data_IF_685584496823
#
_entry.id   IF_685584496823
#
_cell.length_a   1.000
_cell.length_b   1.000
_cell.length_c   1.000
_cell.angle_alpha   90.00
_cell.angle_beta   90.00
_cell.angle_gamma   90.00
#
_symmetry.space_group_name_H-M   'P 1'
#
loop_
_entity.id
_entity.type
_entity.pdbx_description
1 polymer ?
#
# COMPACT_ATOMS: atom_id res chain seq x y z
N UNK A 1 15.26 -39.30 6.98
CA UNK A 1 14.54 -38.07 7.53
C UNK A 1 15.08 -37.21 6.86
N UNK A 2 14.32 -37.29 5.22
CA UNK A 2 14.99 -36.56 4.53
C UNK A 2 13.50 -36.24 3.48
N UNK A 3 12.08 -36.09 3.90
CA UNK A 3 10.98 -35.53 3.55
C UNK A 3 10.72 -34.48 4.14
N UNK A 4 10.74 -34.53 5.41
CA UNK A 4 9.94 -33.17 6.03
C UNK A 4 10.69 -32.39 6.09
N UNK A 5 12.00 -31.66 5.59
CA UNK A 5 12.95 -31.10 5.12
C UNK A 5 12.13 -30.35 3.45
N UNK A 6 11.37 -31.23 2.74
CA UNK A 6 11.10 -30.22 1.66
C UNK A 6 9.93 -29.84 1.98
N UNK A 7 8.70 -30.67 2.96
CA UNK A 7 7.65 -30.25 3.32
C UNK A 7 7.66 -28.54 3.91
N UNK A 8 8.58 -28.68 4.85
CA UNK A 8 8.78 -27.03 5.55
C UNK A 8 9.54 -26.10 4.75
N UNK A 9 9.94 -26.40 3.45
CA UNK A 9 10.49 -25.29 2.50
C UNK A 9 9.69 -24.88 1.67
N UNK A 10 8.72 -26.31 1.37
CA UNK A 10 6.90 -25.24 0.33
C UNK A 10 6.04 -24.46 1.34
N UNK A 11 5.96 -25.27 2.55
CA UNK A 11 5.12 -24.55 3.20
C UNK A 11 5.72 -22.70 3.69
N UNK A 12 6.98 -22.69 3.54
CA UNK A 12 7.37 -21.58 3.91
C UNK A 12 7.68 -20.26 2.30
N UNK A 13 7.71 -21.37 1.16
CA UNK A 13 7.46 -20.54 0.14
C UNK A 13 5.86 -20.08 -0.14
N UNK A 14 5.01 -20.80 0.63
CA UNK A 14 3.54 -20.41 0.14
C UNK A 14 3.21 -19.65 0.89
N UNK A 15 3.81 -19.34 2.16
CA UNK A 15 3.37 -17.84 3.18
C UNK A 15 4.29 -16.49 2.53
N UNK A 16 5.44 -16.89 1.34
CA UNK A 16 6.09 -15.54 0.60
C UNK A 16 5.03 -15.18 -0.33
N UNK A 17 4.55 -16.22 -1.06
CA UNK A 17 3.54 -15.85 -2.40
C UNK A 17 2.07 -14.90 -1.28
N UNK A 18 1.79 -15.51 -0.04
CA UNK A 18 0.33 -14.99 0.11
C UNK A 18 0.74 -13.59 1.21
N UNK A 19 2.19 -13.40 1.01
CA UNK A 19 2.31 -11.71 1.80
C UNK A 19 2.59 -10.86 0.96
N UNK A 20 3.36 -11.40 -0.88
CA UNK A 20 3.18 -10.86 -1.91
C UNK A 20 2.27 -10.05 -2.36
N UNK A 21 0.89 -11.50 -2.60
CA UNK A 21 -0.12 -11.20 -3.09
C UNK A 21 -1.46 -10.25 -2.03
N UNK A 22 -0.68 -10.30 -0.78
CA UNK A 22 -1.33 -9.37 0.20
C UNK A 22 -0.80 -7.42 -0.09
N UNK A 23 0.31 -7.34 -0.71
CA UNK A 23 0.68 -6.74 -1.06
C UNK A 23 0.50 -5.90 -2.59
N UNK A 24 -0.36 -7.17 -3.11
CA UNK A 24 -0.46 -6.80 -4.76
C UNK A 24 -2.26 -6.85 -4.80
N UNK A 25 -3.09 -7.15 -3.56
CA UNK A 25 -4.37 -6.69 -3.64
C UNK A 25 -4.74 -5.83 -3.37
N UNK A 26 -3.67 -4.78 -3.31
CA UNK A 26 -4.63 -3.64 -3.13
C UNK A 26 -4.98 -3.11 -4.16
N UNK A 27 -4.73 -3.55 -5.56
CA UNK A 27 -5.34 -3.28 -7.08
C UNK A 27 -6.28 -4.00 -7.64
N UNK A 28 -7.09 -4.71 -7.35
CA UNK A 28 -8.30 -5.70 -7.41
C UNK A 28 -9.52 -5.37 -6.47
N UNK A 29 -10.08 -4.57 -6.23
CA UNK A 29 -11.66 -4.85 -6.10
C UNK A 29 -12.42 -4.61 -6.92
N UNK A 30 -12.77 -6.00 -7.93
CA UNK A 30 -14.25 -6.03 -8.72
C UNK A 30 -15.38 -5.71 -7.98
N UNK A 31 -15.88 -3.99 -8.70
CA UNK A 31 -17.16 -3.61 -8.32
C UNK A 31 -16.98 -2.46 -9.73
N UNK A 32 -17.69 -2.71 -10.15
CA UNK A 32 -17.90 -1.34 -11.75
C UNK A 32 -18.55 -0.42 -10.66
N UNK A 33 -16.98 1.18 -10.59
CA UNK A 33 -16.88 1.92 -10.14
C UNK A 33 -16.36 2.76 -11.23
N UNK A 34 -16.12 4.03 -11.75
CA UNK A 34 -15.54 5.16 -12.22
C UNK A 34 -13.93 4.80 -12.01
N UNK A 35 -13.42 4.35 -12.74
CA UNK A 35 -11.90 3.84 -12.81
C UNK A 35 -11.03 4.78 -12.18
N UNK A 36 -10.55 5.09 -10.28
CA UNK A 36 -10.27 5.98 -9.70
C UNK A 36 -8.99 5.28 -9.44
N UNK A 37 -8.12 5.64 -10.05
CA UNK A 37 -6.63 5.40 -10.24
C UNK A 37 -6.08 5.32 -8.42
N UNK A 38 -5.97 4.38 -8.30
CA UNK A 38 -5.40 4.35 -6.43
C UNK A 38 -3.63 4.23 -6.28
N UNK A 39 -3.15 4.77 -5.82
CA UNK A 39 -1.93 4.63 -5.37
C UNK A 39 -0.83 5.02 -4.32
N UNK A 40 -0.12 3.42 -4.22
CA UNK A 40 0.38 4.44 -2.38
C UNK A 40 1.93 4.27 -2.57
N UNK A 41 2.16 5.39 -2.01
CA UNK A 41 3.33 5.45 -1.45
C UNK A 41 4.22 6.00 0.32
N UNK A 42 5.40 5.27 0.57
CA UNK A 42 5.77 5.83 1.58
C UNK A 42 5.90 6.92 1.79
N UNK A 43 5.95 7.80 2.76
CA UNK A 43 6.33 9.34 2.98
C UNK A 43 7.09 8.83 4.55
N UNK A 44 8.30 9.97 4.40
CA UNK A 44 8.96 10.42 6.04
C UNK A 44 7.88 11.42 6.95
N UNK A 45 7.76 11.19 8.35
CA UNK A 45 6.93 11.78 9.60
C UNK A 45 5.49 10.89 9.11
N UNK A 46 4.70 10.65 10.70
CA UNK A 46 3.58 9.97 10.52
C UNK A 46 2.56 10.66 10.05
N UNK A 47 0.93 9.93 10.10
CA UNK A 47 0.30 10.56 9.68
C UNK A 47 -0.33 11.84 10.66
N UNK A 48 -0.26 12.16 11.58
CA UNK A 48 -0.40 13.18 12.39
C UNK A 48 -1.67 13.20 13.21
N UNK A 49 -2.60 14.21 13.10
CA UNK A 49 -3.53 14.50 13.43
C UNK A 49 -4.72 14.03 12.17
N UNK A 50 -4.39 14.64 11.39
CA UNK A 50 -5.34 14.30 10.12
C UNK A 50 -4.16 13.88 8.48
N UNK A 51 -4.26 12.45 8.92
CA UNK A 51 -3.46 11.62 7.88
C UNK A 51 -3.74 11.73 5.80
N UNK A 52 -4.49 12.12 5.98
CA UNK A 52 -5.56 12.39 4.32
C UNK A 52 -4.80 13.95 4.07
N UNK A 53 -4.70 14.91 4.83
CA UNK A 53 -4.30 15.91 4.76
C UNK A 53 -2.77 16.34 4.23
N UNK A 54 -2.44 15.36 5.26
CA UNK A 54 -0.89 14.97 5.53
C UNK A 54 -0.22 14.17 4.29
N UNK A 55 -0.75 13.23 3.76
CA UNK A 55 -0.31 12.60 2.52
C UNK A 55 -0.74 13.20 1.19
N UNK A 56 -2.03 13.73 1.44
CA UNK A 56 -2.02 14.77 0.04
C UNK A 56 -0.78 15.87 0.17
N UNK A 57 -0.71 16.70 1.10
CA UNK A 57 0.59 17.47 1.34
C UNK A 57 2.20 16.55 0.80
N UNK A 58 2.34 15.66 0.98
CA UNK A 58 3.32 14.34 0.32
C UNK A 58 3.33 14.45 -0.97
N UNK A 59 1.95 13.92 -1.77
CA UNK A 59 2.03 13.72 -3.06
C UNK A 59 1.90 15.49 -3.82
N UNK A 60 1.73 16.36 -3.15
CA UNK A 60 1.82 17.72 -3.84
C UNK A 60 3.25 18.08 -3.90
N UNK A 61 4.12 17.66 -3.04
CA UNK A 61 5.26 17.85 -3.45
C UNK A 61 6.33 16.83 -4.85
N UNK A 62 5.62 16.27 -5.20
CA UNK A 62 5.78 15.52 -6.27
C UNK A 62 5.01 15.83 -7.20
N UNK A 63 4.27 16.52 -7.07
CA UNK A 63 3.41 17.31 -8.32
C UNK A 63 2.08 16.10 -8.60
N UNK A 64 2.14 15.85 -7.61
CA UNK A 64 0.45 14.56 -8.17
C UNK A 64 -0.14 14.88 -7.22
N UNK A 65 -1.57 15.30 -7.50
CA UNK A 65 -2.77 15.91 -6.89
C UNK A 65 -3.46 14.89 -6.63
N UNK A 66 -3.77 14.05 -6.12
CA UNK A 66 -4.68 13.58 -5.11
C UNK A 66 -6.16 14.30 -4.72
N UNK A 67 -7.36 13.78 -4.82
CA UNK A 67 -8.62 14.13 -3.88
C UNK A 67 -8.36 13.68 -2.61
N UNK A 68 -8.44 12.39 -2.55
CA UNK A 68 -8.72 11.66 -1.47
C UNK A 68 -7.08 11.06 -0.94
N UNK A 69 -7.24 10.47 0.40
CA UNK A 69 -6.03 9.89 0.83
C UNK A 69 -5.98 9.10 2.36
N UNK A 70 -5.46 7.61 2.51
CA UNK A 70 -5.97 6.97 3.91
C UNK A 70 -4.46 6.70 4.06
N UNK A 71 -4.59 6.60 5.48
CA UNK A 71 -3.01 7.33 6.01
C UNK A 71 -2.53 6.06 7.06
N UNK A 72 -1.77 5.04 6.60
CA UNK A 72 -1.40 3.97 8.07
C UNK A 72 -0.04 4.38 8.42
N UNK A 73 0.55 3.38 9.21
CA UNK A 73 1.86 3.51 10.05
C UNK A 73 2.56 2.97 9.66
N UNK A 74 3.08 2.66 8.51
CA UNK A 74 4.62 1.84 7.85
C UNK A 74 4.96 0.91 8.86
N UNK A 75 5.54 1.71 9.80
CA UNK A 75 6.66 0.78 11.07
C UNK A 75 6.37 1.66 12.36
N UNK A 76 5.77 1.31 13.19
CA UNK A 76 5.54 2.00 13.98
C UNK A 76 7.15 2.79 15.09
N UNK A 77 7.93 2.25 14.73
CA UNK A 77 9.32 2.67 15.02
C UNK A 77 10.15 3.79 14.21
N UNK A 78 9.99 3.82 12.96
CA UNK A 78 10.00 4.74 12.45
C UNK A 78 9.33 5.63 11.18
N UNK A 79 9.22 6.89 11.87
CA UNK A 79 8.51 8.17 11.98
C UNK A 79 8.17 8.08 10.61
N UNK A 80 7.97 6.97 9.86
CA UNK A 80 7.32 6.80 7.82
C UNK A 80 5.83 6.29 8.00
N UNK A 81 5.18 6.77 7.03
CA UNK A 81 3.50 6.72 6.77
C UNK A 81 3.31 5.83 5.92
N UNK A 82 3.10 5.35 5.59
CA UNK A 82 1.73 4.48 3.58
C UNK A 82 1.04 5.44 3.66
N UNK A 83 1.01 6.69 2.68
CA UNK A 83 -0.26 6.69 2.01
C UNK A 83 -0.76 6.23 0.72
N UNK A 84 -2.15 5.74 0.78
CA UNK A 84 -2.99 5.27 -0.09
C UNK A 84 -3.69 6.47 -0.96
N UNK A 85 -3.62 7.01 -1.88
CA UNK A 85 -4.39 7.82 -2.53
C UNK A 85 -5.22 7.48 -3.79
N UNK A 86 -6.31 8.28 -4.01
CA UNK A 86 -7.40 7.89 -5.20
C UNK A 86 -6.99 9.66 -6.40
N UNK A 87 -6.91 9.20 -7.28
CA UNK A 87 -6.35 10.52 -8.45
C UNK A 87 -7.81 10.38 -9.38
N UNK A 88 -8.08 11.78 -9.76
CA UNK A 88 -9.17 12.02 -10.40
C UNK A 88 -8.88 11.67 -12.29
N UNK A 89 -7.62 11.06 -12.54
CA UNK A 89 -7.47 10.80 -14.18
C UNK A 89 -6.61 9.64 -14.56
N UNK A 90 -7.57 8.62 -14.85
CA UNK A 90 -7.05 7.43 -16.05
C UNK A 90 -6.36 7.82 -17.02
N UNK A 91 -5.26 7.21 -17.82
CA UNK A 91 -4.99 6.30 -17.31
C UNK A 91 -3.78 6.13 -16.38
N UNK A 92 -3.84 5.65 -15.28
CA UNK A 92 -2.30 5.46 -14.26
C UNK A 92 -1.34 4.22 -15.43
#
# INVERSE_FOLDING_TARGET
MKSSTLFMFSCLLMFCVLNHVKQVRSGVSSTKAKKVCTKSQVFEKNCGLDGNKTCIKGFNKIKQYPFHCDCDLYIPTESKRLCTCKFPTTPC
#
